data_IF_724954444633
#
_entry.id   IF_724954444633
#
_cell.length_a   1.000
_cell.length_b   1.000
_cell.length_c   1.000
_cell.angle_alpha   90.00
_cell.angle_beta   90.00
_cell.angle_gamma   90.00
#
_symmetry.space_group_name_H-M   'P 1'
#
loop_
_entity.id
_entity.type
_entity.pdbx_description
1 polymer ?
#
# COMPACT_ATOMS: atom_id res chain seq x y z
N UNK A 1 -11.38 -62.14 -6.99
CA UNK A 1 -10.52 -61.24 -6.13
C UNK A 1 -11.18 -60.15 -5.12
N UNK A 2 -10.65 -60.15 -4.31
CA UNK A 2 -11.02 -59.86 -2.76
C UNK A 2 -11.04 -58.33 -2.75
N UNK A 3 -11.83 -57.32 -2.11
CA UNK A 3 -11.53 -55.79 -1.68
C UNK A 3 -12.91 -55.89 -0.51
N UNK A 4 -12.26 -55.90 0.61
CA UNK A 4 -11.54 -55.19 1.51
C UNK A 4 -12.80 -54.01 2.50
N UNK A 5 -13.52 -54.66 3.22
CA UNK A 5 -14.38 -53.66 4.08
C UNK A 5 -13.57 -52.37 4.78
N UNK A 6 -14.04 -51.04 4.80
CA UNK A 6 -13.37 -49.94 5.73
C UNK A 6 -14.59 -49.97 6.60
N UNK A 7 -15.01 -50.04 7.45
CA UNK A 7 -16.19 -49.95 8.70
C UNK A 7 -15.50 -48.39 9.26
N UNK A 8 -16.69 -47.18 8.87
CA UNK A 8 -16.09 -45.88 10.10
C UNK A 8 -17.46 -46.14 10.65
N UNK A 9 -17.21 -46.50 12.30
CA UNK A 9 -17.80 -46.19 13.30
C UNK A 9 -18.12 -44.86 13.56
N UNK A 10 -19.39 -44.84 13.87
CA UNK A 10 -20.07 -43.07 14.07
C UNK A 10 -20.60 -42.36 12.89
N UNK A 11 -21.57 -42.78 12.27
CA UNK A 11 -22.65 -42.15 11.59
C UNK A 11 -23.57 -42.87 11.44
N UNK A 12 -24.84 -42.74 12.74
CA UNK A 12 -25.65 -43.90 12.11
C UNK A 12 -26.89 -43.47 11.29
N UNK A 13 -26.71 -43.21 10.18
CA UNK A 13 -27.98 -42.80 9.07
C UNK A 13 -27.03 -43.81 7.54
N UNK A 14 -28.43 -44.90 7.65
CA UNK A 14 -28.51 -45.14 6.46
C UNK A 14 -28.22 -44.45 4.85
N UNK A 15 -27.55 -44.25 4.24
CA UNK A 15 -27.66 -43.54 2.79
C UNK A 15 -28.40 -44.72 1.70
N UNK A 16 -29.22 -43.93 1.80
CA UNK A 16 -30.14 -45.51 -0.10
C UNK A 16 -30.15 -44.07 -1.10
N UNK A 17 -29.38 -44.19 -2.09
CA UNK A 17 -28.64 -43.85 -3.19
C UNK A 17 -29.93 -43.80 -4.34
N UNK A 18 -31.66 -44.04 -3.86
CA UNK A 18 -32.33 -43.97 -5.45
C UNK A 18 -33.43 -43.39 -4.88
N UNK A 19 -33.94 -42.41 -4.20
CA UNK A 19 -34.90 -41.10 -4.54
C UNK A 19 -35.30 -39.99 -3.94
N UNK A 20 -35.23 -39.07 -4.74
CA UNK A 20 -35.36 -37.83 -4.07
C UNK A 20 -36.27 -37.65 -3.75
N UNK A 21 -36.45 -36.55 -2.94
CA UNK A 21 -37.59 -35.43 -2.26
C UNK A 21 -38.79 -36.43 -1.74
N UNK A 22 -39.05 -36.04 -0.22
CA UNK A 22 -40.48 -35.95 0.29
C UNK A 22 -40.49 -35.12 1.25
N UNK A 23 -41.28 -34.47 1.50
CA UNK A 23 -41.92 -33.34 2.52
C UNK A 23 -42.33 -33.98 3.84
N UNK A 24 -42.01 -33.35 4.86
CA UNK A 24 -42.44 -33.93 6.48
C UNK A 24 -43.31 -32.93 6.51
N UNK A 25 -44.28 -33.34 6.59
CA UNK A 25 -45.59 -32.37 7.78
C UNK A 25 -45.55 -33.19 9.39
N UNK A 26 -45.67 -32.99 10.12
CA UNK A 26 -46.11 -33.21 11.27
C UNK A 26 -45.47 -32.05 12.58
N UNK A 27 -46.38 -31.13 12.93
CA UNK A 27 -47.17 -31.06 14.02
C UNK A 27 -46.72 -31.32 15.25
N UNK A 28 -46.80 -30.00 16.03
CA UNK A 28 -46.96 -29.70 17.45
C UNK A 28 -46.59 -30.16 18.67
N UNK A 29 -45.82 -29.92 19.30
CA UNK A 29 -46.06 -29.95 20.86
C UNK A 29 -45.51 -28.77 21.67
N UNK A 30 -46.29 -28.43 22.32
CA UNK A 30 -46.19 -26.96 23.32
C UNK A 30 -45.33 -27.35 24.24
N UNK A 31 -45.15 -25.47 25.32
CA UNK A 31 -44.47 -25.64 26.31
C UNK A 31 -42.74 -25.02 26.26
N UNK A 32 -42.78 -23.89 26.02
CA UNK A 32 -41.85 -23.54 27.31
C UNK A 32 -41.65 -22.13 27.20
N UNK A 33 -42.07 -21.31 28.26
CA UNK A 33 -42.74 -19.45 28.30
C UNK A 33 -41.61 -18.88 29.01
N UNK A 34 -41.27 -17.38 27.97
CA UNK A 34 -40.81 -16.17 28.56
C UNK A 34 -39.55 -15.96 27.58
N UNK A 35 -39.15 -14.88 28.53
CA UNK A 35 -39.53 -13.45 28.20
C UNK A 35 -39.55 -12.55 27.04
N UNK A 36 -39.87 -11.45 26.09
CA UNK A 36 -40.03 -10.15 25.98
C UNK A 36 -38.90 -9.54 25.62
N UNK A 37 -38.51 -9.14 24.44
CA UNK A 37 -37.68 -8.13 24.44
C UNK A 37 -38.48 -7.10 23.70
N UNK A 38 -37.90 -6.21 24.36
CA UNK A 38 -38.27 -4.31 23.80
C UNK A 38 -38.14 -4.17 22.55
N UNK A 39 -39.19 -3.45 21.56
CA UNK A 39 -38.86 -3.25 20.74
C UNK A 39 -38.54 -1.54 21.06
N UNK A 40 -37.46 -1.13 20.20
CA UNK A 40 -37.13 0.21 20.12
C UNK A 40 -37.90 1.16 18.64
N UNK A 41 -39.14 1.41 18.75
CA UNK A 41 -39.35 1.91 17.70
C UNK A 41 -38.85 3.58 17.85
N UNK A 42 -37.91 4.11 16.52
CA UNK A 42 -37.59 5.09 16.30
C UNK A 42 -39.03 6.27 15.35
N UNK A 43 -39.29 6.51 16.07
CA UNK A 43 -40.31 7.78 14.81
C UNK A 43 -40.01 8.26 14.22
N UNK A 44 -39.35 8.65 12.50
CA UNK A 44 -39.23 9.64 12.07
C UNK A 44 -40.21 10.56 12.04
N UNK A 45 -40.36 11.87 12.56
CA UNK A 45 -41.32 13.17 12.88
C UNK A 45 -40.51 13.37 11.02
N UNK A 46 -41.12 13.10 10.51
CA UNK A 46 -41.38 14.84 9.01
C UNK A 46 -41.71 16.18 9.78
N UNK A 47 -40.49 17.18 9.45
CA UNK A 47 -40.63 18.06 9.03
C UNK A 47 -40.70 18.84 8.06
N UNK A 48 -41.52 19.21 7.60
CA UNK A 48 -41.42 20.34 6.31
C UNK A 48 -41.96 21.51 6.56
N UNK A 49 -40.66 22.42 6.20
CA UNK A 49 -40.66 23.79 6.22
C UNK A 49 -39.53 24.24 5.70
N UNK A 50 -39.48 25.07 4.90
CA UNK A 50 -40.21 26.30 3.92
C UNK A 50 -39.42 27.30 3.19
N UNK A 51 -39.41 27.03 1.99
CA UNK A 51 -39.23 27.71 0.81
C UNK A 51 -38.60 29.42 1.10
N UNK A 52 -37.44 30.11 1.43
CA UNK A 52 -37.73 31.24 1.27
C UNK A 52 -36.72 31.90 0.20
N UNK A 53 -37.11 32.29 -0.92
CA UNK A 53 -37.12 33.38 -2.10
C UNK A 53 -36.94 34.43 -1.73
N UNK A 54 -35.79 35.22 -1.57
CA UNK A 54 -35.31 36.49 -1.25
C UNK A 54 -34.68 37.09 -2.57
N UNK A 55 -35.20 37.55 -3.55
CA UNK A 55 -34.21 38.12 -4.93
C UNK A 55 -33.93 39.85 -4.40
N UNK A 56 -33.40 40.57 -5.85
CA UNK A 56 -32.94 41.61 -5.50
C UNK A 56 -31.50 41.91 -4.92
N UNK A 57 -30.72 43.04 -5.71
CA UNK A 57 -30.64 43.51 -6.93
C UNK A 57 -29.30 43.70 -7.48
N UNK A 58 -29.09 43.86 -8.58
CA UNK A 58 -28.30 44.97 -9.22
C UNK A 58 -27.12 45.92 -8.89
N UNK A 59 -25.86 45.63 -9.50
CA UNK A 59 -24.65 47.01 -9.44
C UNK A 59 -23.96 47.07 -10.22
N UNK A 60 -23.79 46.49 -11.26
CA UNK A 60 -22.68 47.09 -12.13
C UNK A 60 -22.14 48.89 -11.98
N UNK A 61 -21.31 49.00 -11.76
CA UNK A 61 -20.20 50.44 -12.15
C UNK A 61 -18.98 50.18 -12.69
N UNK A 62 -18.66 51.07 -14.06
CA UNK A 62 -17.64 50.95 -14.53
C UNK A 62 -16.74 51.52 -13.99
N UNK A 63 -15.16 51.12 -14.24
CA UNK A 63 -14.36 52.16 -15.31
C UNK A 63 -13.66 52.64 -14.39
N UNK A 64 -11.98 52.14 -14.37
CA UNK A 64 -10.74 53.80 -14.23
C UNK A 64 -10.02 53.25 -14.81
N UNK A 65 -9.13 53.68 -15.74
CA UNK A 65 -7.76 53.88 -16.37
C UNK A 65 -7.20 54.79 -15.33
N UNK A 66 -5.82 54.67 -15.27
CA UNK A 66 -4.76 55.50 -15.55
C UNK A 66 -3.47 54.78 -15.79
N UNK A 67 -2.63 55.07 -16.76
CA UNK A 67 -1.40 54.89 -17.29
C UNK A 67 -0.12 55.67 -16.65
N UNK A 68 0.89 54.60 -17.24
CA UNK A 68 2.35 55.27 -17.07
C UNK A 68 3.37 55.14 -15.56
N UNK A 69 4.59 54.68 -15.95
CA UNK A 69 5.41 55.58 -16.72
C UNK A 69 6.69 54.36 -16.30
N UNK A 70 7.54 54.11 -17.31
CA UNK A 70 8.71 53.36 -16.90
C UNK A 70 9.97 54.01 -16.97
N UNK A 71 11.21 53.59 -16.58
CA UNK A 71 12.54 53.79 -16.63
C UNK A 71 13.17 52.86 -16.29
N UNK A 72 14.35 51.74 -17.25
CA UNK A 72 15.63 52.44 -17.73
C UNK A 72 16.63 52.41 -16.33
N UNK A 73 17.62 51.53 -16.89
CA UNK A 73 18.63 51.61 -16.21
C UNK A 73 19.06 51.35 -14.82
N UNK A 74 20.44 50.81 -14.32
CA UNK A 74 21.43 50.48 -14.65
C UNK A 74 22.43 49.04 -13.83
N UNK A 75 23.02 49.01 -14.49
CA UNK A 75 24.08 48.07 -14.30
C UNK A 75 24.82 47.84 -13.12
N UNK A 76 25.12 47.30 -11.75
CA UNK A 76 26.22 47.35 -11.19
C UNK A 76 27.35 45.94 -11.37
N UNK A 77 28.31 46.45 -12.28
CA UNK A 77 29.88 46.04 -11.94
C UNK A 77 30.36 46.54 -10.78
N UNK A 78 30.80 45.82 -10.02
CA UNK A 78 31.87 45.55 -9.04
C UNK A 78 32.93 44.70 -9.45
N UNK A 79 34.27 45.60 -9.37
CA UNK A 79 35.41 45.36 -9.97
C UNK A 79 36.42 45.61 -8.74
N UNK A 80 36.69 44.16 -8.40
CA UNK A 80 38.30 44.50 -7.52
C UNK A 80 39.61 43.38 -8.05
N UNK A 81 40.31 44.47 -8.45
CA UNK A 81 41.57 44.05 -8.94
C UNK A 81 42.19 43.44 -8.09
N UNK A 82 43.55 42.25 -8.78
CA UNK A 82 44.40 41.82 -8.12
C UNK A 82 45.22 40.94 -9.99
N UNK A 83 45.34 41.13 -10.51
CA UNK A 83 47.29 40.65 -10.22
C UNK A 83 47.97 39.68 -10.06
N UNK A 84 47.77 38.63 -11.50
CA UNK A 84 48.80 38.09 -11.96
C UNK A 84 48.68 37.28 -12.87
N UNK A 85 49.79 37.74 -13.99
CA UNK A 85 50.24 37.12 -15.45
C UNK A 85 50.86 35.83 -15.31
N UNK A 86 50.10 34.87 -16.00
CA UNK A 86 50.62 33.43 -16.39
C UNK A 86 50.15 32.76 -17.61
N UNK A 87 51.07 32.55 -18.75
CA UNK A 87 50.46 32.10 -19.97
C UNK A 87 50.19 30.86 -19.94
N UNK A 88 49.09 30.71 -21.20
CA UNK A 88 48.95 29.13 -21.52
C UNK A 88 49.64 27.98 -22.05
N UNK A 89 49.59 26.91 -21.17
CA UNK A 89 50.34 25.42 -21.90
C UNK A 89 48.95 24.41 -22.06
N UNK A 90 49.25 23.76 -22.92
CA UNK A 90 48.28 22.70 -23.60
C UNK A 90 48.94 21.30 -22.64
N UNK A 91 48.44 20.51 -23.04
CA UNK A 91 47.76 19.46 -21.75
C UNK A 91 49.10 18.39 -21.81
N UNK A 92 49.07 17.84 -20.58
CA UNK A 92 49.50 16.41 -20.08
C UNK A 92 48.52 15.38 -20.15
N UNK A 93 48.34 14.04 -20.37
CA UNK A 93 47.74 13.00 -20.26
C UNK A 93 47.91 12.20 -18.18
N UNK A 94 46.91 12.18 -17.72
CA UNK A 94 47.43 10.98 -16.67
C UNK A 94 46.02 10.94 -16.10
N UNK A 95 45.17 10.06 -16.23
CA UNK A 95 44.81 9.10 -15.19
C UNK A 95 43.60 9.65 -13.94
N UNK A 96 42.03 8.83 -13.80
CA UNK A 96 41.66 8.29 -13.14
C UNK A 96 41.12 9.72 -12.58
N UNK A 97 39.47 9.63 -12.67
CA UNK A 97 38.58 9.67 -11.86
C UNK A 97 37.32 9.23 -11.88
N UNK A 98 36.76 7.90 -11.58
CA UNK A 98 35.18 7.16 -11.42
C UNK A 98 34.45 8.40 -10.79
N UNK A 99 33.96 9.45 -11.30
CA UNK A 99 32.53 9.53 -10.90
C UNK A 99 31.44 10.03 -11.49
N UNK A 100 31.00 9.37 -12.34
CA UNK A 100 29.70 9.68 -12.91
C UNK A 100 28.52 8.18 -13.03
N UNK A 101 28.47 7.90 -11.77
CA UNK A 101 26.57 7.60 -11.49
C UNK A 101 25.79 8.68 -11.11
N UNK A 102 25.57 9.37 -11.88
CA UNK A 102 24.13 10.69 -12.39
C UNK A 102 23.11 9.70 -12.45
N UNK A 103 22.21 10.33 -12.08
CA UNK A 103 21.01 9.64 -11.94
C UNK A 103 20.56 10.11 -13.34
N UNK A 104 20.71 8.78 -14.34
CA UNK A 104 19.62 7.87 -15.30
C UNK A 104 18.41 7.85 -15.11
N UNK A 105 17.71 8.99 -14.54
CA UNK A 105 16.29 8.78 -14.79
C UNK A 105 16.12 9.74 -15.87
N UNK A 106 16.32 9.03 -17.36
CA UNK A 106 16.28 9.52 -18.59
C UNK A 106 14.10 10.02 -18.58
N UNK A 107 14.00 11.12 -18.11
CA UNK A 107 12.68 11.70 -18.49
C UNK A 107 12.13 11.51 -19.82
N UNK A 108 11.48 10.39 -20.36
CA UNK A 108 10.98 9.97 -21.62
C UNK A 108 9.99 11.39 -21.74
N UNK A 109 9.75 12.54 -22.15
CA UNK A 109 8.97 13.60 -22.20
C UNK A 109 7.48 13.70 -22.34
N UNK A 110 7.06 12.34 -21.58
CA UNK A 110 5.40 12.15 -21.30
C UNK A 110 5.27 12.30 -19.82
N UNK A 111 6.03 12.43 -18.76
CA UNK A 111 6.04 12.70 -17.66
C UNK A 111 5.39 11.50 -16.86
N UNK A 112 5.66 10.22 -17.26
CA UNK A 112 4.76 8.95 -17.30
C UNK A 112 6.09 8.08 -16.43
N UNK A 113 5.89 7.72 -15.27
CA UNK A 113 6.93 7.04 -14.52
C UNK A 113 7.57 5.55 -14.84
N UNK A 114 8.13 4.91 -15.17
CA UNK A 114 8.92 3.41 -15.62
C UNK A 114 9.24 3.44 -14.59
N UNK A 115 8.88 2.02 -14.09
CA UNK A 115 10.26 0.89 -13.33
C UNK A 115 11.32 0.45 -13.83
N UNK A 116 12.41 1.17 -12.80
CA UNK A 116 13.82 0.85 -13.56
C UNK A 116 14.07 -0.75 -13.68
N UNK A 117 13.40 -1.71 -12.69
CA UNK A 117 14.12 -2.78 -12.65
C UNK A 117 12.69 -3.65 -12.12
N UNK A 118 12.20 -4.64 -13.34
CA UNK A 118 10.86 -5.28 -13.12
C UNK A 118 10.83 -6.76 -12.73
N UNK A 119 12.37 -6.96 -12.58
CA UNK A 119 12.82 -8.08 -11.27
C UNK A 119 12.29 -8.69 -9.91
N UNK A 120 11.38 -9.50 -9.77
CA UNK A 120 11.28 -9.98 -8.33
C UNK A 120 12.51 -9.26 -6.97
N UNK A 121 12.05 -8.71 -6.81
CA UNK A 121 13.43 -7.91 -5.27
C UNK A 121 14.08 -9.43 -4.50
N UNK A 122 13.38 -9.89 -4.25
CA UNK A 122 14.07 -11.24 -3.25
C UNK A 122 14.47 -12.57 -3.75
N UNK A 123 14.48 -12.85 -5.17
CA UNK A 123 14.89 -13.17 -5.66
C UNK A 123 14.19 -14.80 -5.64
N UNK A 124 14.96 -16.12 -4.90
CA UNK A 124 14.16 -17.28 -4.56
C UNK A 124 13.43 -17.33 -3.72
N UNK A 125 12.93 -16.08 -3.00
CA UNK A 125 12.63 -16.02 -1.72
C UNK A 125 11.16 -16.28 -2.27
N UNK A 126 9.88 -17.20 -1.25
CA UNK A 126 8.81 -17.17 -1.65
C UNK A 126 8.35 -15.96 -1.36
N UNK A 127 6.95 -15.87 -2.68
CA UNK A 127 6.34 -14.73 -2.01
C UNK A 127 4.65 -15.34 -2.46
N UNK A 128 4.08 -15.33 -1.14
CA UNK A 128 2.93 -15.79 -1.68
C UNK A 128 1.77 -14.99 -1.03
N UNK A 129 0.40 -15.40 -0.88
CA UNK A 129 -0.86 -14.28 -0.62
C UNK A 129 -1.47 -15.42 0.70
N UNK A 130 -1.54 -14.80 2.33
CA UNK A 130 -1.76 -15.13 2.90
C UNK A 130 -3.02 -15.45 3.69
N UNK A 131 -3.30 -16.60 4.27
CA UNK A 131 -4.61 -17.35 4.58
C UNK A 131 -4.84 -17.55 5.93
N UNK A 132 -6.43 -17.01 6.06
CA UNK A 132 -6.94 -16.42 7.46
C UNK A 132 -6.50 -15.68 8.41
N UNK A 133 -7.03 -15.91 9.96
CA UNK A 133 -6.06 -15.06 10.85
C UNK A 133 -5.29 -15.37 11.77
N UNK A 134 -4.12 -14.80 12.54
CA UNK A 134 -3.08 -15.39 13.34
C UNK A 134 -2.90 -14.32 14.78
N UNK A 135 -3.08 -14.90 15.59
CA UNK A 135 -3.31 -14.63 16.87
C UNK A 135 -2.24 -14.54 17.89
N UNK A 136 -1.49 -13.72 17.91
CA UNK A 136 -0.22 -13.47 18.94
C UNK A 136 -0.72 -13.12 20.22
N UNK A 137 -0.49 -13.19 21.24
CA UNK A 137 -0.94 -13.04 23.05
C UNK A 137 -2.39 -11.76 22.94
N UNK A 138 -2.63 -11.24 23.01
CA UNK A 138 -4.08 -10.94 22.68
C UNK A 138 -4.10 -9.78 21.45
N UNK A 139 -3.44 -9.78 21.08
CA UNK A 139 -3.49 -9.41 19.33
C UNK A 139 -4.17 -10.27 18.07
N UNK A 140 -4.31 -10.03 16.98
CA UNK A 140 -5.32 -10.79 15.91
C UNK A 140 -4.81 -10.08 14.68
N UNK A 141 -4.17 -10.79 13.73
CA UNK A 141 -4.23 -10.00 12.33
C UNK A 141 -4.76 -11.43 11.38
N UNK A 142 -5.94 -10.23 10.18
CA UNK A 142 -6.02 -10.81 8.97
C UNK A 142 -4.91 -11.05 8.19
N UNK A 143 -5.17 -12.25 8.19
CA UNK A 143 -3.55 -12.57 6.82
C UNK A 143 -4.28 -12.92 5.88
N UNK A 144 -5.67 -13.28 5.59
CA UNK A 144 -6.14 -13.64 4.92
C UNK A 144 -6.09 -12.42 4.00
N UNK A 145 -5.86 -13.07 2.33
CA UNK A 145 -5.43 -12.30 1.13
C UNK A 145 -4.49 -11.14 1.47
N UNK A 146 -3.39 -11.20 2.22
CA UNK A 146 -2.51 -10.41 2.08
C UNK A 146 -1.22 -10.97 1.57
N UNK A 147 -0.59 -10.05 1.19
CA UNK A 147 0.77 -10.36 0.51
C UNK A 147 2.07 -10.68 1.48
N UNK A 148 2.63 -12.10 1.49
CA UNK A 148 4.03 -11.74 2.33
C UNK A 148 5.06 -12.56 1.59
N UNK A 149 6.16 -12.23 2.29
CA UNK A 149 7.29 -13.36 2.02
C UNK A 149 7.84 -13.96 3.37
N UNK A 150 8.77 -14.45 3.14
CA UNK A 150 9.51 -15.88 3.49
C UNK A 150 8.58 -16.96 3.80
N UNK A 151 8.79 -18.12 4.71
CA UNK A 151 8.42 -19.03 4.86
C UNK A 151 6.97 -19.02 5.61
N UNK A 152 5.77 -19.92 5.28
CA UNK A 152 4.62 -19.90 6.04
C UNK A 152 4.99 -20.58 7.22
N UNK A 153 5.84 -21.78 7.50
CA UNK A 153 5.75 -22.37 8.49
C UNK A 153 7.08 -21.44 9.91
N UNK A 154 7.16 -19.86 9.30
CA UNK A 154 8.33 -19.37 10.24
C UNK A 154 7.36 -19.02 11.47
N UNK A 155 7.92 -18.96 12.87
CA UNK A 155 7.75 -19.00 14.06
C UNK A 155 7.40 -17.14 14.74
N UNK A 156 7.99 -16.51 13.79
CA UNK A 156 7.80 -15.29 13.52
C UNK A 156 6.84 -14.45 12.94
N UNK A 157 6.16 -13.89 13.21
CA UNK A 157 5.30 -13.14 11.51
C UNK A 157 5.36 -11.46 11.92
N UNK A 158 6.24 -10.84 11.21
CA UNK A 158 5.93 -9.36 11.02
C UNK A 158 4.61 -9.18 9.58
N UNK A 159 3.94 -8.18 10.55
CA UNK A 159 2.90 -6.82 10.07
C UNK A 159 3.15 -5.90 10.00
N UNK A 160 3.55 -5.54 8.81
CA UNK A 160 4.30 -4.05 8.46
C UNK A 160 2.76 -3.14 7.66
N UNK A 161 2.29 -2.35 8.63
CA UNK A 161 1.00 -1.51 8.07
C UNK A 161 1.88 0.31 7.54
N UNK A 162 1.87 0.22 5.84
CA UNK A 162 2.70 1.41 5.32
C UNK A 162 2.01 2.34 4.42
N UNK A 163 3.10 3.46 3.96
CA UNK A 163 1.94 4.26 2.98
C UNK A 163 2.95 4.25 2.63
N UNK A 164 3.01 3.90 0.54
CA UNK A 164 3.72 4.03 -0.20
C UNK A 164 4.42 5.62 -0.77
N UNK A 165 3.51 6.83 0.16
CA UNK A 165 3.94 7.94 -0.91
C UNK A 165 4.93 8.72 0.87
N UNK A 166 4.65 7.75 2.18
CA UNK A 166 4.84 7.91 3.10
C UNK A 166 6.50 8.23 3.47
N UNK A 167 8.10 9.26 3.12
CA UNK A 167 9.04 9.36 3.48
C UNK A 167 10.04 8.15 4.49
N UNK A 168 9.10 8.41 5.55
CA UNK A 168 9.47 7.29 6.62
C UNK A 168 9.13 6.33 6.25
N UNK A 169 8.20 5.53 5.68
CA UNK A 169 8.14 3.95 5.51
C UNK A 169 9.52 3.83 3.91
N UNK A 170 9.75 4.66 3.06
CA UNK A 170 10.63 4.52 2.40
C UNK A 170 12.00 4.64 2.63
N UNK A 171 12.28 5.69 4.19
CA UNK A 171 13.53 5.59 4.60
C UNK A 171 13.53 3.43 5.54
N UNK A 172 12.38 3.73 5.74
CA UNK A 172 12.48 2.14 6.89
C UNK A 172 12.58 1.16 5.86
N UNK A 173 12.43 1.12 4.72
CA UNK A 173 12.31 -0.04 3.27
C UNK A 173 14.27 0.31 2.80
N UNK A 174 14.83 1.19 2.99
CA UNK A 174 15.93 1.21 2.94
C UNK A 174 16.93 1.07 3.34
N UNK A 175 16.72 0.83 4.88
CA UNK A 175 16.89 0.59 5.76
C UNK A 175 16.70 -0.85 6.54
N UNK A 176 16.50 -1.00 7.66
CA UNK A 176 15.97 -2.15 8.49
C UNK A 176 15.14 -2.95 7.79
N UNK A 177 14.51 -2.51 6.94
CA UNK A 177 13.60 -3.49 6.38
C UNK A 177 14.85 -4.60 5.35
N UNK A 178 15.66 -4.05 4.68
CA UNK A 178 16.91 -4.86 4.32
C UNK A 178 17.36 -5.86 4.82
N UNK A 179 17.74 -5.17 6.69
CA UNK A 179 18.21 -6.19 7.51
C UNK A 179 17.30 -6.93 7.81
N UNK A 180 16.31 -6.66 8.19
CA UNK A 180 15.53 -7.98 8.13
C UNK A 180 14.98 -8.96 7.50
N UNK A 181 14.69 -8.89 5.95
CA UNK A 181 14.77 -9.65 4.93
C UNK A 181 15.94 -10.59 5.18
N UNK A 182 17.15 -10.02 5.18
CA UNK A 182 18.53 -10.72 4.57
C UNK A 182 19.05 -11.50 5.96
N UNK A 183 18.47 -11.04 7.22
CA UNK A 183 19.20 -11.87 8.20
C UNK A 183 17.94 -12.94 8.93
N UNK A 184 16.58 -12.41 8.42
CA UNK A 184 15.45 -13.59 9.29
C UNK A 184 14.60 -13.87 8.02
N UNK A 185 14.07 -13.12 7.25
CA UNK A 185 13.09 -13.34 6.21
C UNK A 185 13.90 -14.68 5.37
N UNK A 186 14.75 -14.39 4.79
CA UNK A 186 15.53 -15.36 4.17
C UNK A 186 15.89 -16.84 4.39
N UNK A 187 16.21 -16.65 6.23
CA UNK A 187 16.38 -17.85 6.50
C UNK A 187 15.15 -18.82 7.40
N UNK A 188 14.36 -17.99 6.77
CA UNK A 188 12.83 -18.76 7.37
C UNK A 188 12.29 -18.20 8.61
N UNK A 189 12.81 -17.34 9.57
CA UNK A 189 12.31 -17.01 10.90
C UNK A 189 11.82 -16.03 11.04
N UNK A 190 11.41 -15.44 10.22
CA UNK A 190 10.33 -14.32 9.82
C UNK A 190 9.46 -14.91 8.44
N UNK A 191 8.62 -14.96 8.72
CA UNK A 191 6.87 -14.85 7.72
C UNK A 191 6.85 -13.23 7.95
N UNK A 192 7.03 -12.38 6.86
CA UNK A 192 7.03 -11.08 6.52
C UNK A 192 5.62 -10.58 5.48
N UNK A 193 4.45 -9.86 6.14
CA UNK A 193 3.35 -9.20 5.80
C UNK A 193 3.58 -8.07 5.31
N UNK A 194 3.19 -7.36 4.21
CA UNK A 194 2.96 -6.13 4.03
C UNK A 194 0.92 -5.72 4.34
N UNK A 195 0.81 -4.26 4.88
CA UNK A 195 -0.59 -3.81 4.67
C UNK A 195 -0.89 -2.56 4.73
N UNK A 196 -1.61 -2.05 3.70
CA UNK A 196 -1.99 -0.78 3.46
C UNK A 196 -2.28 0.26 4.69
N UNK A 197 -1.28 1.05 4.89
CA UNK A 197 -2.14 2.24 5.62
C UNK A 197 -2.34 3.60 5.54
N UNK A 198 -2.91 4.06 3.74
CA UNK A 198 -3.01 5.49 3.19
C UNK A 198 -3.24 6.43 4.27
N UNK A 199 -2.73 7.12 4.14
CA UNK A 199 -2.73 8.43 5.02
C UNK A 199 -3.08 9.57 4.32
N UNK A 200 -3.86 9.72 3.38
CA UNK A 200 -4.62 10.23 2.60
C UNK A 200 -4.60 12.06 2.50
N UNK A 201 -4.46 12.52 4.12
CA UNK A 201 -5.05 13.64 4.42
C UNK A 201 -3.56 13.92 4.35
N UNK A 202 -2.37 13.89 4.33
CA UNK A 202 -0.77 14.22 3.92
C UNK A 202 -0.67 13.92 3.32
N UNK A 203 -0.95 12.41 2.03
CA UNK A 203 -0.52 11.91 1.36
C UNK A 203 -1.33 11.61 0.05
N UNK A 204 -1.27 12.73 -0.58
CA UNK A 204 -2.51 12.60 -2.09
C UNK A 204 -2.48 11.55 -2.68
N UNK A 205 -1.64 10.54 -2.66
CA UNK A 205 -1.33 9.54 -3.72
C UNK A 205 -1.41 8.27 -3.23
N UNK A 206 -1.12 8.22 -1.82
CA UNK A 206 -0.94 7.18 -0.95
C UNK A 206 -2.48 5.97 -1.08
N UNK A 207 -3.46 6.50 -1.51
CA UNK A 207 -4.80 5.51 -1.34
C UNK A 207 -4.41 5.38 -3.02
N UNK A 208 -4.60 5.95 -4.18
CA UNK A 208 -4.04 5.38 -5.60
C UNK A 208 -3.01 4.34 -5.98
N UNK A 209 -1.85 4.56 -5.22
CA UNK A 209 -0.46 3.65 -5.24
C UNK A 209 -0.80 2.19 -3.82
N UNK A 210 -1.73 2.23 -3.13
CA UNK A 210 -2.41 1.07 -2.52
C UNK A 210 -3.35 0.26 -3.32
N UNK A 211 -4.22 0.87 -4.11
CA UNK A 211 -5.41 0.54 -4.68
C UNK A 211 -4.53 -0.65 -5.91
N UNK A 212 -3.23 0.51 -6.97
CA UNK A 212 -2.18 -0.26 -7.93
C UNK A 212 -1.88 -1.54 -7.30
N UNK A 213 -1.26 -1.39 -6.03
CA UNK A 213 -0.52 -2.47 -5.22
C UNK A 213 -1.88 -3.76 -5.60
N UNK A 214 -2.98 -3.57 -4.73
CA UNK A 214 -3.45 -4.62 -4.47
C UNK A 214 -4.18 -5.29 -6.18
N UNK A 215 -4.14 -4.15 -7.32
CA UNK A 215 -4.61 -4.67 -8.34
C UNK A 215 -3.61 -5.68 -8.94
N UNK A 216 -2.08 -5.43 -8.77
CA UNK A 216 -1.00 -6.02 -8.73
C UNK A 216 -0.98 -7.78 -8.25
N UNK A 217 -1.23 -7.33 -7.01
CA UNK A 217 -1.23 -8.65 -5.96
C UNK A 217 -2.41 -9.38 -6.42
N UNK A 218 -3.61 -9.52 -7.28
CA UNK A 218 -4.48 -10.03 -7.43
C UNK A 218 -4.55 -11.08 -8.62
N UNK A 219 -3.23 -10.54 -9.22
CA UNK A 219 -2.67 -11.37 -10.23
C UNK A 219 -1.37 -12.01 -10.20
N UNK A 220 -0.46 -11.37 -9.44
CA UNK A 220 0.78 -11.89 -9.19
C UNK A 220 1.25 -11.31 -7.89
N UNK A 221 1.89 -12.56 -6.86
CA UNK A 221 2.16 -12.05 -5.59
C UNK A 221 3.60 -11.38 -5.60
N UNK A 222 4.36 -11.67 -6.67
CA UNK A 222 5.86 -11.21 -6.79
C UNK A 222 5.74 -9.87 -7.65
N UNK A 223 4.54 -9.68 -8.31
CA UNK A 223 4.47 -8.25 -9.21
C UNK A 223 3.85 -7.45 -7.66
N UNK A 224 3.27 -7.57 -6.80
CA UNK A 224 3.17 -6.51 -5.73
C UNK A 224 4.19 -5.92 -5.04
N UNK A 225 5.42 -6.82 -5.07
CA UNK A 225 6.59 -7.13 -4.24
C UNK A 225 7.43 -6.30 -5.14
N UNK A 226 7.41 -6.22 -6.39
CA UNK A 226 8.56 -5.45 -7.42
C UNK A 226 7.52 -3.91 -7.30
N UNK A 227 6.26 -3.87 -7.35
CA UNK A 227 5.22 -2.60 -7.36
C UNK A 227 5.92 -1.80 -5.84
N UNK A 228 5.64 -2.46 -4.85
CA UNK A 228 6.18 -1.78 -3.22
C UNK A 228 7.63 -2.23 -3.94
N UNK A 229 8.61 -2.02 -3.54
CA UNK A 229 9.80 -1.44 -4.21
C UNK A 229 9.90 -0.38 -5.20
N UNK A 230 9.22 -0.30 -6.11
CA UNK A 230 8.96 0.42 -7.28
C UNK A 230 8.46 1.98 -6.62
N UNK A 231 7.62 1.97 -5.98
CA UNK A 231 6.86 3.19 -5.02
C UNK A 231 7.85 3.61 -4.40
N UNK A 232 8.89 3.12 -3.30
CA UNK A 232 9.81 3.48 -2.72
C UNK A 232 10.71 4.12 -3.08
N UNK A 233 11.32 3.30 -4.31
CA UNK A 233 12.28 3.67 -5.38
C UNK A 233 12.18 5.08 -6.00
N UNK A 234 10.56 5.68 -6.52
CA UNK A 234 10.33 6.40 -7.02
C UNK A 234 9.40 7.73 -6.64
N UNK A 235 9.25 7.39 -5.34
CA UNK A 235 8.46 8.54 -4.69
C UNK A 235 7.80 10.25 -5.46
N UNK A 236 9.37 10.46 -5.59
CA UNK A 236 9.42 11.95 -6.13
C UNK A 236 9.11 12.21 -7.68
N UNK A 237 9.23 11.06 -8.46
CA UNK A 237 8.81 11.17 -9.54
C UNK A 237 7.38 10.68 -9.83
N UNK A 238 6.69 10.08 -9.03
CA UNK A 238 5.14 10.08 -8.87
C UNK A 238 5.07 10.99 -8.26
N UNK A 239 5.45 11.54 -7.11
CA UNK A 239 4.97 12.71 -6.47
C UNK A 239 4.40 13.90 -7.71
N UNK A 240 5.68 13.76 -8.79
CA UNK A 240 5.59 14.81 -10.22
C UNK A 240 4.45 14.36 -11.12
N UNK A 241 4.88 12.77 -11.54
CA UNK A 241 3.34 12.37 -12.40
C UNK A 241 2.39 12.90 -11.73
N UNK A 242 1.99 12.61 -10.07
CA UNK A 242 0.57 13.02 -9.57
C UNK A 242 0.31 13.89 -10.07
N UNK A 243 1.37 14.92 -9.96
CA UNK A 243 0.96 16.96 -9.94
C UNK A 243 0.45 16.77 -11.41
N UNK A 244 0.72 16.30 -12.25
CA UNK A 244 0.53 16.23 -13.87
C UNK A 244 -0.18 15.26 -14.44
N UNK A 245 -1.01 14.88 -13.43
CA UNK A 245 -1.86 13.95 -13.83
C UNK A 245 -1.41 12.51 -14.86
N UNK A 246 -0.44 12.48 -14.30
CA UNK A 246 0.24 11.04 -15.37
C UNK A 246 0.64 9.89 -14.33
N UNK A 247 -0.26 9.44 -13.21
CA UNK A 247 -0.17 9.03 -12.19
C UNK A 247 -0.68 7.20 -12.37
N UNK A 248 -2.03 7.54 -13.15
CA UNK A 248 -2.26 6.27 -13.52
C UNK A 248 -2.03 5.63 -14.30
N UNK A 249 -1.56 6.77 -15.35
CA UNK A 249 -0.67 5.84 -16.99
C UNK A 249 0.50 5.57 -16.46
N UNK A 250 1.65 5.86 -15.24
CA UNK A 250 2.49 5.15 -14.80
C UNK A 250 2.17 3.70 -14.34
N UNK A 251 0.44 3.97 -13.52
CA UNK A 251 0.50 2.14 -12.84
C UNK A 251 0.24 1.12 -14.11
N UNK A 252 -0.34 1.95 -15.22
CA UNK A 252 -0.36 0.42 -16.43
C UNK A 252 0.79 0.36 -16.89
N UNK A 253 1.29 1.27 -16.89
CA UNK A 253 3.02 1.04 -17.36
C UNK A 253 3.09 -0.20 -16.96
N UNK A 254 3.66 0.33 -15.32
CA UNK A 254 4.12 -0.78 -14.49
C UNK A 254 3.60 -2.21 -14.58
N UNK A 255 2.68 -2.60 -14.52
CA UNK A 255 2.00 -3.29 -14.72
C UNK A 255 1.77 -4.46 -16.08
N UNK A 256 2.21 -3.06 -17.19
CA UNK A 256 3.06 -3.57 -18.44
C UNK A 256 4.65 -4.06 -18.41
N UNK A 257 4.76 -3.63 -17.78
CA UNK A 257 6.95 -3.59 -17.39
C UNK A 257 6.55 -5.45 -16.54
N UNK A 258 5.73 -5.26 -15.90
CA UNK A 258 6.07 -6.53 -14.59
C UNK A 258 4.87 -7.54 -15.50
N UNK A 259 4.83 -7.61 -16.16
CA UNK A 259 4.47 -8.64 -17.23
C UNK A 259 2.59 -9.16 -16.72
N UNK A 260 1.85 -7.80 -16.16
CA UNK A 260 0.81 -8.53 -15.64
C UNK A 260 -0.52 -8.68 -16.87
N UNK A 261 -1.38 -9.10 -16.76
CA UNK A 261 -2.69 -8.80 -18.06
C UNK A 261 -3.08 -7.37 -17.26
N UNK A 262 -3.13 -6.38 -18.92
CA UNK A 262 -3.21 -4.85 -18.63
C UNK A 262 -4.76 -4.35 -18.50
N UNK A 263 -5.28 -4.89 -19.56
CA UNK A 263 -6.89 -5.09 -19.26
C UNK A 263 -7.41 -5.50 -18.13
N UNK A 264 -7.22 -6.76 -17.51
CA UNK A 264 -7.38 -7.23 -15.78
C UNK A 264 -6.94 -5.85 -15.06
N UNK A 265 -5.37 -5.30 -15.04
CA UNK A 265 -5.13 -4.54 -14.44
C UNK A 265 -5.72 -2.93 -14.37
N UNK A 266 -6.09 -2.66 -15.19
CA UNK A 266 -7.13 -1.45 -15.72
C UNK A 266 -8.66 -1.25 -15.16
N UNK A 267 -9.22 -2.56 -15.18
CA UNK A 267 -10.31 -3.04 -14.87
C UNK A 267 -10.26 -2.84 -13.43
N UNK A 268 -9.26 -3.82 -12.98
CA UNK A 268 -9.04 -3.52 -11.25
C UNK A 268 -9.33 -1.96 -10.62
N UNK A 269 -8.29 -1.38 -11.37
CA UNK A 269 -7.89 0.58 -10.92
C UNK A 269 -8.82 0.94 -11.29
N UNK A 270 -9.27 0.73 -12.39
CA UNK A 270 -10.38 2.34 -12.95
C UNK A 270 -11.77 2.19 -11.78
N UNK A 271 -12.14 0.69 -11.69
CA UNK A 271 -13.56 0.71 -11.28
C UNK A 271 -12.83 0.75 -9.56
N UNK A 272 -11.48 0.63 -9.11
CA UNK A 272 -11.68 0.24 -7.84
C UNK A 272 -11.93 -0.61 -6.73
N UNK A 273 -11.73 -2.10 -7.77
CA UNK A 273 -12.35 -2.77 -7.19
C UNK A 273 -12.03 -3.44 -5.91
N UNK A 274 -10.76 -3.40 -5.83
CA UNK A 274 -10.13 -3.64 -4.36
C UNK A 274 -9.31 -2.07 -3.20
N UNK A 275 -10.70 -1.42 -3.37
CA UNK A 275 -10.32 -0.55 -2.58
C UNK A 275 -11.24 -0.97 -1.24
N UNK A 276 -12.09 -2.11 -1.33
CA UNK A 276 -12.35 -2.37 -0.19
C UNK A 276 -11.29 -3.06 0.66
N UNK A 277 -10.50 -3.83 0.15
CA UNK A 277 -9.08 -4.57 0.86
C UNK A 277 -8.68 -3.36 1.08
N UNK A 278 -8.18 -2.05 0.67
CA UNK A 278 -7.45 -0.86 1.14
C UNK A 278 -7.70 -0.72 2.52
N UNK A 279 -9.42 -0.24 2.79
CA UNK A 279 -9.91 0.07 3.39
C UNK A 279 -9.87 -1.22 5.43
N UNK A 280 -9.97 -2.09 5.09
CA UNK A 280 -10.22 -3.10 5.91
C UNK A 280 -8.25 -3.11 6.25
N UNK A 281 -7.14 -2.89 5.62
CA UNK A 281 -5.86 -2.68 6.40
C UNK A 281 -5.87 -1.49 7.10
N UNK A 282 -6.56 -0.26 6.40
CA UNK A 282 -6.41 0.66 6.84
C UNK A 282 -7.56 0.94 8.28
N UNK A 283 -8.25 0.08 8.22
CA UNK A 283 -8.74 -0.16 9.82
C UNK A 283 -8.30 -0.97 10.73
N UNK A 284 -8.31 -1.97 10.32
CA UNK A 284 -7.21 -3.07 11.31
C UNK A 284 -5.93 -2.20 11.59
N UNK A 285 -5.08 -1.65 10.79
CA UNK A 285 -3.97 -0.99 11.54
C UNK A 285 -4.42 0.29 12.32
N UNK A 286 -5.90 1.38 12.09
CA UNK A 286 -6.30 1.98 13.59
C UNK A 286 -6.72 1.17 14.79
N UNK A 287 -7.32 0.15 14.29
CA UNK A 287 -7.73 -0.60 15.41
C UNK A 287 -6.51 -0.98 15.98
N UNK A 288 -5.37 -1.63 16.28
CA UNK A 288 -4.41 -2.19 16.31
C UNK A 288 -3.84 -1.15 16.97
N UNK A 289 -4.01 0.52 16.77
CA UNK A 289 -3.42 1.71 17.29
C UNK A 289 -1.87 1.70 16.39
N UNK A 290 -1.92 1.75 15.14
CA UNK A 290 -0.83 2.29 13.88
C UNK A 290 -1.30 3.59 13.95
N UNK A 291 -0.60 4.31 14.61
CA UNK A 291 -1.24 5.52 14.16
C UNK A 291 -0.64 6.51 13.26
N UNK A 292 0.76 5.94 13.18
CA UNK A 292 1.73 6.58 11.97
C UNK A 292 2.19 5.65 11.42
N UNK A 293 2.93 5.84 10.21
CA UNK A 293 3.22 4.91 9.41
C UNK A 293 5.22 4.99 9.18
N UNK A 294 6.06 3.58 8.90
CA UNK A 294 5.53 2.79 9.21
C UNK A 294 5.57 2.59 10.75
N UNK A 295 4.29 1.06 10.80
CA UNK A 295 3.75 0.56 12.12
C UNK A 295 4.33 -0.70 12.00
N UNK A 296 5.40 -1.34 12.55
CA UNK A 296 5.32 -2.73 12.38
C UNK A 296 4.90 -3.85 13.64
N UNK A 297 4.58 -4.19 13.37
CA UNK A 297 4.41 -5.84 14.54
C UNK A 297 5.12 -6.86 14.19
N UNK A 298 5.94 -7.39 15.63
CA UNK A 298 6.53 -8.57 15.12
C UNK A 298 5.88 -9.26 16.29
N UNK A 299 4.75 -10.43 15.93
CA UNK A 299 4.29 -10.94 16.75
C UNK A 299 2.70 -9.96 17.35
N UNK A 300 3.05 -10.13 18.75
CA UNK A 300 2.31 -8.83 19.39
C UNK A 300 3.08 -7.60 19.73
N UNK A 301 4.71 -7.52 19.31
CA UNK A 301 5.00 -6.02 19.03
C UNK A 301 5.33 -4.80 18.30
N UNK A 302 4.66 -3.98 19.10
CA UNK A 302 4.57 -3.31 18.12
C UNK A 302 5.65 -1.54 18.27
N UNK A 303 6.53 -1.96 17.04
CA UNK A 303 7.65 -0.65 16.45
C UNK A 303 6.70 0.05 15.63
N UNK A 304 7.25 1.26 16.23
CA UNK A 304 6.44 2.37 15.43
C UNK A 304 7.23 3.30 14.95
N UNK A 305 7.08 4.01 13.28
CA UNK A 305 8.35 4.66 12.55
C UNK A 305 8.96 4.07 12.20
N UNK A 306 9.91 4.95 11.11
CA UNK A 306 11.37 4.42 10.68
C UNK A 306 12.54 4.21 11.95
N UNK A 307 12.38 3.16 12.71
CA UNK A 307 13.56 2.82 14.16
C UNK A 307 14.74 2.05 13.36
N UNK A 308 15.81 2.13 14.40
CA UNK A 308 16.82 1.60 13.37
C UNK A 308 16.86 0.07 13.08
N UNK A 309 17.10 -0.31 12.47
CA UNK A 309 17.47 -1.76 12.44
C UNK A 309 17.96 -2.99 13.70
N UNK A 310 18.22 -2.00 15.05
CA UNK A 310 18.54 -2.86 15.54
C UNK A 310 17.50 -3.43 16.94
N UNK A 311 16.61 -2.07 16.83
CA UNK A 311 15.23 -2.15 17.39
C UNK A 311 14.56 -3.46 17.08
N UNK A 312 14.43 -3.88 15.68
CA UNK A 312 13.74 -4.51 14.93
C UNK A 312 14.58 -5.73 15.18
N UNK A 313 15.75 -6.18 15.41
CA UNK A 313 16.97 -7.61 15.64
C UNK A 313 17.07 -7.90 16.76
N UNK A 314 16.68 -7.18 18.15
CA UNK A 314 16.55 -7.26 19.40
C UNK A 314 15.38 -7.61 19.54
N UNK A 315 13.80 -7.55 18.76
CA UNK A 315 12.47 -7.81 19.20
C UNK A 315 12.53 -9.04 18.14
N UNK A 316 12.67 -9.61 16.90
CA UNK A 316 12.78 -10.69 16.86
C UNK A 316 13.53 -11.46 17.37
N UNK A 317 14.48 -11.58 17.37
CA UNK A 317 15.70 -12.64 18.56
C UNK A 317 14.88 -12.91 19.96
N UNK A 318 13.82 -11.66 20.21
CA UNK A 318 13.22 -11.85 21.87
C UNK A 318 11.93 -13.07 21.40
N UNK A 319 11.36 -13.08 19.97
CA UNK A 319 10.66 -13.92 19.92
C UNK A 319 10.56 -15.06 18.98
N UNK A 320 12.10 -15.04 18.87
CA UNK A 320 12.38 -16.73 18.77
C UNK A 320 12.87 -18.05 19.98
N UNK A 321 12.86 -16.75 21.27
CA UNK A 321 13.13 -17.42 22.24
C UNK A 321 11.85 -18.35 22.57
#
# INVERSE_FOLDING_TARGET
>A
MSEENFECDTCGENFDSERGLHVHESRSHDDDEEPEKPTFEIGVRKFGFLMFMLGLTTGMILGGFSVGVGMSGSNFNFEIAGSDTVTPSEPNTGNNDNDNIDSQNQESGTGVVSLQNTEYPYGNLEAGIGSGDKTYGNTTFRLQGEPYIGSPDAEVTAVSFEDFECPFCKRYNENAYTGVVENYVQKGDVQYFYKNLPLQRLHPWAEPSALASECALNQDAEAFWTFKKGFFDNQEALGNAHQNGNFDESMYKWAEQTGLDTDQFRQCYDNEEELEEVQQDKQEGNDRGASATPTIFINDQKLEGAQPYSRFESTIEEQLQ
#
